data_IF_843118325155
#
_entry.id   IF_843118325155
#
_cell.length_a   1.000
_cell.length_b   1.000
_cell.length_c   1.000
_cell.angle_alpha   90.00
_cell.angle_beta   90.00
_cell.angle_gamma   90.00
#
_symmetry.space_group_name_H-M   'P 1'
#
loop_
_entity.id
_entity.type
_entity.pdbx_description
1 polymer ?
#
# COMPACT_ATOMS: atom_id res chain seq x y z
N UNK A 1 12.26 -6.07 14.08
CA UNK A 1 11.68 -5.07 14.18
C UNK A 1 10.83 -5.15 12.86
N UNK A 2 9.46 -4.64 13.18
CA UNK A 2 8.53 -4.57 11.87
C UNK A 2 9.42 -3.67 10.75
N UNK A 3 8.94 -4.37 10.14
CA UNK A 3 9.57 -2.74 8.74
C UNK A 3 8.69 -1.70 8.82
N UNK A 4 8.99 -1.03 8.32
CA UNK A 4 8.53 0.59 8.03
C UNK A 4 8.92 0.75 6.93
N UNK A 5 7.86 0.93 5.83
CA UNK A 5 8.10 1.27 4.32
C UNK A 5 8.31 3.00 4.30
N UNK A 6 9.24 3.89 3.76
CA UNK A 6 9.57 4.91 3.50
C UNK A 6 8.08 4.96 2.15
N UNK A 7 7.52 6.47 2.44
CA UNK A 7 6.72 7.25 1.62
C UNK A 7 7.17 8.37 1.46
N UNK A 8 6.95 8.48 -0.09
CA UNK A 8 7.83 9.25 -1.02
C UNK A 8 6.71 10.30 -0.68
N UNK A 9 7.38 11.33 -0.16
CA UNK A 9 7.05 13.30 0.34
C UNK A 9 6.92 12.92 1.37
N UNK A 10 6.64 12.07 2.15
CA UNK A 10 7.14 11.93 3.74
C UNK A 10 8.09 11.86 4.52
N UNK A 11 8.36 12.26 5.59
CA UNK A 11 9.00 12.23 6.76
C UNK A 11 8.58 11.83 8.17
N UNK A 12 9.51 11.69 8.70
CA UNK A 12 9.53 11.18 10.36
C UNK A 12 8.30 12.00 10.40
N UNK A 13 7.60 12.20 12.04
CA UNK A 13 6.87 13.13 12.21
C UNK A 13 7.86 14.25 12.32
N UNK A 14 7.00 15.65 12.56
CA UNK A 14 7.70 16.93 12.93
C UNK A 14 6.69 17.61 12.65
N UNK A 15 6.75 18.11 14.67
CA UNK A 15 6.19 19.08 15.20
C UNK A 15 5.81 20.33 14.27
N UNK A 16 4.33 20.41 13.90
CA UNK A 16 3.80 21.52 13.32
C UNK A 16 3.52 21.33 11.78
N UNK A 17 4.06 20.29 11.26
CA UNK A 17 3.83 19.75 10.11
C UNK A 17 2.18 19.16 10.14
N UNK A 18 1.60 18.75 8.85
CA UNK A 18 0.35 17.61 8.59
C UNK A 18 0.74 16.37 8.56
N UNK A 19 0.06 15.29 10.11
CA UNK A 19 0.84 14.32 10.37
C UNK A 19 -0.08 13.53 10.47
N UNK A 20 -0.12 12.02 10.07
CA UNK A 20 -1.10 11.00 9.65
C UNK A 20 -0.79 9.83 9.93
N UNK A 21 -1.28 8.76 10.25
CA UNK A 21 -0.99 7.36 10.70
C UNK A 21 -1.85 7.12 9.03
N UNK A 22 -1.17 5.89 8.55
CA UNK A 22 -1.86 5.40 7.00
C UNK A 22 -2.73 4.19 7.75
N UNK A 23 -3.92 4.15 7.64
CA UNK A 23 -4.61 3.13 7.98
C UNK A 23 -4.78 2.16 6.16
N UNK A 24 -4.59 0.81 6.62
CA UNK A 24 -5.42 -0.09 5.68
C UNK A 24 -7.09 -0.27 6.09
N UNK A 25 -7.26 -1.00 5.04
CA UNK A 25 -8.55 -1.44 4.79
C UNK A 25 -9.29 -2.39 5.26
N UNK A 26 -8.83 -2.96 6.09
CA UNK A 26 -9.21 -4.03 6.83
C UNK A 26 -10.17 -3.51 8.07
N UNK A 27 -10.66 -4.63 8.63
CA UNK A 27 -11.91 -4.12 9.78
C UNK A 27 -10.90 -4.17 11.25
N UNK A 28 -9.53 -4.95 10.79
CA UNK A 28 -8.98 -4.66 12.47
C UNK A 28 -8.16 -3.50 13.00
N UNK A 29 -8.68 -3.21 14.05
CA UNK A 29 -8.44 -1.89 14.86
C UNK A 29 -6.53 -1.74 14.66
N UNK A 30 -5.65 -2.53 14.44
CA UNK A 30 -4.35 -2.71 14.31
C UNK A 30 -4.05 -2.15 12.64
N UNK A 31 -4.80 -2.67 12.13
CA UNK A 31 -4.23 -2.03 10.68
C UNK A 31 -3.60 -0.82 10.39
N UNK A 32 -3.01 0.09 10.58
CA UNK A 32 -2.48 1.16 10.10
C UNK A 32 -0.92 0.90 10.27
N UNK A 33 0.29 1.80 9.79
CA UNK A 33 1.43 2.25 9.92
C UNK A 33 1.63 3.44 10.75
N UNK A 34 2.49 3.34 11.50
CA UNK A 34 3.45 4.78 12.24
C UNK A 34 2.78 5.79 11.69
N UNK A 35 3.15 7.17 12.51
CA UNK A 35 2.60 8.13 12.12
C UNK A 35 4.29 9.08 10.90
N UNK A 36 3.65 9.40 9.92
CA UNK A 36 4.17 9.87 8.70
C UNK A 36 3.93 11.57 8.80
N UNK A 37 4.80 12.79 8.29
CA UNK A 37 4.62 13.72 8.40
C UNK A 37 5.00 14.35 6.88
N UNK A 38 3.55 15.14 6.17
CA UNK A 38 4.11 15.85 5.07
C UNK A 38 4.21 17.17 4.96
N UNK A 39 4.70 17.72 3.48
CA UNK A 39 4.70 19.31 3.48
C UNK A 39 3.65 19.99 3.36
N UNK A 40 2.23 19.49 2.71
CA UNK A 40 1.61 19.63 2.56
C UNK A 40 0.34 18.40 3.09
N UNK A 41 -1.26 19.02 3.27
CA UNK A 41 -2.52 17.91 3.79
C UNK A 41 -2.83 17.06 2.79
N UNK A 42 -3.06 15.89 3.01
CA UNK A 42 -3.18 15.05 2.03
C UNK A 42 -4.52 15.10 2.21
N UNK A 43 -5.17 14.69 0.69
CA UNK A 43 -6.44 14.56 0.13
C UNK A 43 -6.67 13.87 -0.07
N UNK A 44 -8.13 13.19 -0.22
CA UNK A 44 -9.44 12.26 -0.71
C UNK A 44 -8.63 12.14 -2.44
N UNK A 45 -8.19 11.02 -3.03
CA UNK A 45 -8.03 10.47 -4.13
C UNK A 45 -6.69 10.79 -4.41
N UNK A 46 -5.43 11.64 -3.44
CA UNK A 46 -4.62 11.50 -3.67
C UNK A 46 -3.51 9.94 -3.38
N UNK A 47 -2.64 10.12 -4.18
CA UNK A 47 -1.93 8.91 -4.07
C UNK A 47 -0.56 8.94 -3.28
N UNK A 48 -0.91 7.76 -2.62
CA UNK A 48 0.10 7.19 -1.45
C UNK A 48 1.21 6.44 -1.96
N UNK A 49 2.24 6.65 -2.24
CA UNK A 49 3.73 5.74 -2.54
C UNK A 49 4.62 4.80 -1.94
N UNK A 50 4.37 4.01 -1.28
CA UNK A 50 4.88 3.17 -0.45
C UNK A 50 6.42 2.19 -1.28
N UNK A 51 7.77 2.97 -0.89
CA UNK A 51 8.80 2.56 -1.45
C UNK A 51 9.19 1.31 -0.85
N UNK A 52 9.79 0.29 -1.87
CA UNK A 52 10.56 -0.92 -1.17
C UNK A 52 9.42 -1.62 -1.06
N UNK A 53 8.65 -2.24 -1.73
CA UNK A 53 7.69 -3.27 -1.48
C UNK A 53 7.77 -4.36 -2.28
N UNK A 54 8.39 -4.48 -3.08
CA UNK A 54 8.17 -5.78 -4.30
C UNK A 54 8.67 -6.92 -3.09
N UNK A 55 10.21 -6.88 -2.61
CA UNK A 55 10.59 -8.29 -2.25
C UNK A 55 9.71 -8.39 -0.64
N UNK A 56 9.75 -9.98 -0.79
CA UNK A 56 9.13 -10.29 1.11
C UNK A 56 7.97 -9.84 1.02
N UNK A 57 7.08 -9.14 0.42
CA UNK A 57 5.89 -8.69 0.47
C UNK A 57 4.38 -9.77 -0.81
N UNK A 58 4.87 -9.11 -2.00
CA UNK A 58 3.71 -10.59 -2.89
C UNK A 58 4.01 -11.60 -2.09
N UNK A 59 5.39 -12.06 -2.10
CA UNK A 59 5.17 -13.77 -1.52
C UNK A 59 3.95 -14.39 -0.73
N UNK A 60 3.99 -13.33 0.16
CA UNK A 60 3.15 -13.55 1.56
C UNK A 60 2.25 -12.64 1.88
N UNK A 61 1.24 -12.20 0.68
CA UNK A 61 0.29 -11.16 0.78
C UNK A 61 -0.75 -12.44 0.65
N UNK A 62 -2.15 -11.75 1.44
CA UNK A 62 -3.19 -12.55 1.42
C UNK A 62 -4.48 -11.78 1.24
N UNK A 63 -5.80 -12.30 0.64
CA UNK A 63 -7.28 -12.21 0.18
C UNK A 63 -7.90 -12.11 1.63
N UNK A 64 -7.11 -11.50 3.05
CA UNK A 64 -7.46 -11.14 4.11
C UNK A 64 -9.04 -10.07 4.22
N UNK A 65 -10.17 -10.46 4.87
CA UNK A 65 -11.28 -9.44 5.19
C UNK A 65 -12.07 -9.65 3.11
N UNK A 66 -11.38 -10.44 2.59
CA UNK A 66 -12.08 -10.10 0.94
C UNK A 66 -11.30 -8.72 0.47
N UNK A 67 -10.12 -8.00 0.82
CA UNK A 67 -9.68 -7.16 0.17
C UNK A 67 -9.11 -7.42 -1.15
N UNK A 68 -9.58 -6.62 -2.10
CA UNK A 68 -8.58 -6.76 -3.17
C UNK A 68 -7.55 -6.77 -2.95
N UNK A 69 -6.57 -8.01 -3.88
CA UNK A 69 -5.78 -7.88 -3.65
C UNK A 69 -4.75 -7.28 -4.81
N UNK A 70 -3.64 -6.70 -4.42
CA UNK A 70 -2.75 -5.37 -5.44
C UNK A 70 -2.66 -6.16 -6.76
N UNK A 71 -2.57 -5.98 -8.03
CA UNK A 71 -1.98 -6.12 -9.18
C UNK A 71 -0.96 -6.41 -9.08
N UNK A 72 0.03 -6.77 -9.91
CA UNK A 72 1.44 -6.90 -10.44
C UNK A 72 1.73 -5.94 -11.56
N UNK A 73 2.52 -5.18 -11.35
CA UNK A 73 3.01 -4.64 -12.98
C UNK A 73 4.40 -3.80 -13.04
N UNK A 74 4.82 -4.06 -13.98
CA UNK A 74 5.81 -2.94 -14.32
C UNK A 74 5.81 -2.25 -15.19
N UNK A 75 6.70 -0.94 -14.35
CA UNK A 75 6.35 0.24 -15.29
C UNK A 75 8.03 0.12 -16.31
N UNK A 76 7.65 0.89 -17.59
CA UNK A 76 8.66 0.41 -18.88
C UNK A 76 9.18 2.13 -18.97
N UNK A 77 10.56 1.71 -19.97
CA UNK A 77 11.46 2.69 -19.82
C UNK A 77 10.62 3.84 -20.60
N UNK A 78 9.76 3.63 -21.79
CA UNK A 78 8.63 4.29 -22.65
C UNK A 78 7.79 4.60 -22.06
N UNK A 79 7.53 4.70 -20.95
CA UNK A 79 6.82 5.17 -19.69
C UNK A 79 5.18 4.42 -19.69
N UNK A 80 5.24 3.30 -20.30
CA UNK A 80 4.43 2.20 -20.32
C UNK A 80 3.90 1.59 -18.76
N UNK A 81 3.06 0.94 -18.85
CA UNK A 81 2.53 0.43 -17.40
C UNK A 81 1.92 -1.16 -18.33
N UNK A 82 2.84 -1.83 -18.05
CA UNK A 82 2.95 -3.64 -18.42
C UNK A 82 1.85 -4.24 -17.15
N UNK A 83 0.77 -4.42 -17.14
CA UNK A 83 -0.31 -5.38 -16.29
C UNK A 83 0.12 -6.69 -16.42
N UNK A 84 1.23 -7.52 -15.43
CA UNK A 84 1.58 -8.62 -15.24
C UNK A 84 0.56 -9.70 -14.96
N UNK A 85 0.26 -9.63 -13.90
CA UNK A 85 -0.93 -10.04 -13.17
C UNK A 85 -2.04 -9.11 -12.30
N UNK A 86 -3.12 -9.45 -12.68
CA UNK A 86 -4.54 -8.72 -12.58
C UNK A 86 -5.41 -9.43 -11.50
N UNK A 87 -5.67 -8.98 -9.60
CA UNK A 87 -6.68 -10.16 -9.14
C UNK A 87 -8.41 -9.56 -9.47
N UNK A 88 -8.85 -10.61 -9.45
CA UNK A 88 -10.26 -10.51 -9.38
C UNK A 88 -11.11 -11.41 -8.83
N UNK A 89 -12.30 -11.17 -8.59
CA UNK A 89 -13.22 -12.26 -7.88
C UNK A 89 -12.74 -13.66 -7.85
N UNK A 90 -12.90 -14.40 -9.00
CA UNK A 90 -12.18 -15.44 -9.01
C UNK A 90 -11.31 -15.94 -8.04
N UNK A 91 -10.34 -14.85 -8.10
CA UNK A 91 -8.61 -15.32 -7.62
C UNK A 91 -9.03 -15.58 -6.20
N UNK A 92 -9.99 -14.72 -5.23
CA UNK A 92 -10.47 -14.81 -4.25
C UNK A 92 -11.35 -15.79 -3.80
N UNK A 93 -12.73 -16.09 -4.46
CA UNK A 93 -12.93 -17.79 -4.60
C UNK A 93 -12.34 -18.83 -4.68
N UNK A 94 -11.46 -18.91 -5.44
CA UNK A 94 -10.86 -20.00 -5.81
C UNK A 94 -9.97 -20.86 -4.61
N UNK A 95 -9.53 -19.76 -3.49
CA UNK A 95 -8.76 -19.83 -2.56
C UNK A 95 -9.47 -20.56 -1.58
N UNK A 96 -10.90 -20.48 -1.17
CA UNK A 96 -12.02 -20.77 -0.21
C UNK A 96 -12.61 -22.07 -0.93
N UNK A 97 -12.50 -22.63 -2.12
CA UNK A 97 -13.43 -23.87 -2.65
C UNK A 97 -12.42 -24.63 -3.57
#
# INVERSE_FOLDING_TARGET
MPYRPRIAGATDPQPGKPTYRIGGVSCLAGDYMEAYSFDKELQVGGLVVFKDMIHYTMVKTTTFNGVRHPDICIWQEDDTLEVVREFGYEDFKGRLS
#
